data_IF_907897655309
#
_entry.id   IF_907897655309
#
_cell.length_a   1.000
_cell.length_b   1.000
_cell.length_c   1.000
_cell.angle_alpha   90.00
_cell.angle_beta   90.00
_cell.angle_gamma   90.00
#
_symmetry.space_group_name_H-M   'P 1'
#
loop_
_entity.id
_entity.type
_entity.pdbx_description
1 polymer ?
#
# COMPACT_ATOMS: atom_id res chain seq x y z
N UNK A 1 -8.46 20.09 16.16
CA UNK A 1 -6.86 20.23 16.06
C UNK A 1 -6.73 18.98 15.13
N UNK A 2 -6.24 19.88 13.87
CA UNK A 2 -5.82 18.91 12.63
C UNK A 2 -4.17 19.32 12.64
N UNK A 3 -3.69 18.50 12.76
CA UNK A 3 -2.21 18.28 12.81
C UNK A 3 -1.72 18.63 11.08
N UNK A 4 -1.07 19.31 11.42
CA UNK A 4 -0.05 19.64 10.03
C UNK A 4 0.61 18.31 9.41
N UNK A 5 0.56 17.75 8.80
CA UNK A 5 1.22 16.52 8.02
C UNK A 5 1.74 17.32 6.14
N UNK A 6 2.52 18.11 6.52
CA UNK A 6 2.81 18.73 5.34
C UNK A 6 4.00 17.53 4.49
N UNK A 7 3.47 16.84 4.14
CA UNK A 7 4.13 15.50 3.54
C UNK A 7 4.93 16.66 1.80
N UNK A 8 5.42 17.84 2.10
CA UNK A 8 5.82 18.41 1.18
C UNK A 8 7.23 17.40 0.95
N UNK A 9 6.91 16.43 -0.06
CA UNK A 9 7.75 15.32 -0.76
C UNK A 9 7.95 15.82 -2.54
N UNK A 10 8.25 17.12 -2.46
CA UNK A 10 9.12 17.07 -4.10
C UNK A 10 8.46 16.56 -4.84
N UNK A 11 8.15 18.06 -5.85
CA UNK A 11 7.36 17.83 -7.20
C UNK A 11 7.93 17.20 -8.32
N UNK A 12 8.53 16.24 -7.84
CA UNK A 12 9.24 15.00 -9.29
C UNK A 12 8.33 13.92 -9.78
N UNK A 13 8.12 14.03 -10.77
CA UNK A 13 6.86 13.41 -12.02
C UNK A 13 7.53 11.69 -11.58
N UNK A 14 7.41 11.25 -10.72
CA UNK A 14 8.37 9.95 -10.53
C UNK A 14 7.68 8.97 -11.89
N UNK A 15 8.91 9.29 -13.35
CA UNK A 15 8.60 8.10 -13.90
C UNK A 15 9.30 7.32 -13.94
N UNK A 16 9.13 5.89 -13.73
CA UNK A 16 9.69 4.35 -13.44
C UNK A 16 10.84 4.01 -14.48
N UNK A 17 11.96 4.03 -14.48
CA UNK A 17 13.39 3.95 -14.75
C UNK A 17 12.76 2.60 -15.81
N UNK A 18 13.33 2.98 -17.13
CA UNK A 18 12.53 2.05 -18.44
C UNK A 18 13.42 0.45 -17.83
N UNK A 19 14.33 0.26 -17.02
CA UNK A 19 14.93 -0.92 -16.94
C UNK A 19 14.50 -1.93 -16.22
N UNK A 20 13.49 -1.34 -15.38
CA UNK A 20 12.14 -2.01 -14.32
C UNK A 20 11.05 -2.52 -15.30
N UNK A 21 11.05 -2.56 -16.49
CA UNK A 21 10.16 -3.35 -17.58
C UNK A 21 9.99 -4.40 -18.04
N UNK A 22 11.33 -4.78 -17.54
CA UNK A 22 11.94 -6.09 -18.52
C UNK A 22 11.80 -7.48 -17.54
N UNK A 23 10.82 -8.22 -16.72
CA UNK A 23 10.62 -9.47 -17.40
C UNK A 23 11.13 -10.55 -16.08
N UNK A 24 12.01 -10.07 -15.13
CA UNK A 24 12.62 -11.32 -14.68
C UNK A 24 11.91 -11.11 -12.62
N UNK A 25 11.11 -10.75 -12.40
CA UNK A 25 10.83 -9.91 -11.41
C UNK A 25 9.37 -10.72 -10.58
N UNK A 26 8.77 -12.31 -11.08
CA UNK A 26 8.13 -11.78 -10.61
C UNK A 26 8.40 -12.84 -8.98
N UNK A 27 8.81 -13.96 -8.90
CA UNK A 27 9.09 -14.27 -7.46
C UNK A 27 9.96 -13.31 -7.05
N UNK A 28 10.38 -12.27 -6.80
CA UNK A 28 11.49 -11.13 -6.18
C UNK A 28 9.96 -10.04 -6.02
N UNK A 29 8.56 -9.76 -6.69
CA UNK A 29 7.69 -9.21 -6.40
C UNK A 29 6.99 -9.62 -5.57
N UNK A 30 6.46 -11.16 -5.73
CA UNK A 30 5.67 -11.58 -4.43
C UNK A 30 6.59 -11.88 -3.34
N UNK A 31 7.61 -12.10 -3.23
CA UNK A 31 9.05 -11.91 -2.02
C UNK A 31 8.25 -10.16 -1.48
N UNK A 32 9.05 -9.36 -2.16
CA UNK A 32 8.07 -7.84 -1.79
C UNK A 32 6.84 -7.59 -1.26
N UNK A 33 5.73 -8.04 -1.77
CA UNK A 33 4.38 -7.95 -1.52
C UNK A 33 4.56 -9.00 -0.41
N UNK A 34 4.66 -9.94 0.22
CA UNK A 34 4.74 -10.70 1.43
C UNK A 34 5.08 -10.05 2.60
N UNK A 35 6.60 -8.87 1.71
CA UNK A 35 7.42 -8.42 3.58
C UNK A 35 6.07 -7.27 3.72
N UNK A 36 5.73 -6.75 2.74
CA UNK A 36 5.17 -5.47 2.58
C UNK A 36 3.61 -5.74 3.63
N UNK A 37 2.76 -7.19 3.47
CA UNK A 37 2.15 -7.64 3.93
C UNK A 37 2.10 -7.68 5.60
N UNK A 38 3.12 -8.19 5.58
CA UNK A 38 3.51 -8.76 7.07
C UNK A 38 4.03 -7.48 7.85
N UNK A 39 4.54 -6.35 7.62
CA UNK A 39 4.24 -5.21 7.84
C UNK A 39 3.41 -4.21 8.12
N UNK A 40 2.51 -4.32 7.44
CA UNK A 40 1.34 -4.18 7.64
C UNK A 40 0.30 -4.52 8.39
N UNK A 41 -0.11 -6.07 8.76
CA UNK A 41 -0.40 -6.62 10.12
C UNK A 41 -0.06 -6.00 11.25
N UNK A 42 1.57 -5.89 11.41
CA UNK A 42 1.81 -5.23 12.84
C UNK A 42 2.19 -4.05 13.05
N UNK A 43 1.85 -3.35 11.49
CA UNK A 43 1.55 -1.64 11.93
C UNK A 43 0.92 -0.91 11.09
N UNK A 44 -0.18 -0.72 11.21
CA UNK A 44 -0.67 0.34 10.49
C UNK A 44 -0.89 1.58 10.32
N UNK A 45 0.56 2.51 10.97
CA UNK A 45 0.91 3.64 10.54
C UNK A 45 2.49 3.57 10.62
N UNK A 46 2.65 4.24 9.27
CA UNK A 46 4.04 4.62 8.41
C UNK A 46 4.77 5.58 9.01
N UNK A 47 5.79 5.33 10.08
CA UNK A 47 6.88 6.11 10.23
C UNK A 47 7.64 6.51 9.49
N UNK A 48 8.05 7.77 8.95
CA UNK A 48 9.14 7.81 8.16
C UNK A 48 10.27 7.81 7.87
N UNK A 49 10.79 6.98 9.08
CA UNK A 49 12.56 6.68 9.34
C UNK A 49 12.14 4.90 8.67
N UNK A 50 10.77 4.32 9.01
CA UNK A 50 10.76 3.08 9.04
C UNK A 50 10.28 3.07 7.15
N UNK A 51 9.90 3.53 6.69
CA UNK A 51 9.86 3.81 4.97
C UNK A 51 11.06 3.44 4.49
N UNK A 52 12.12 4.42 4.75
CA UNK A 52 13.35 4.42 4.04
C UNK A 52 13.89 3.16 4.68
N UNK A 53 13.80 2.50 5.41
CA UNK A 53 14.90 1.49 5.72
C UNK A 53 14.12 -0.18 5.10
N UNK A 54 12.83 0.49 4.95
CA UNK A 54 12.07 -0.75 3.96
C UNK A 54 12.29 -0.98 2.47
N UNK A 55 12.66 0.75 1.90
CA UNK A 55 12.47 0.64 0.29
C UNK A 55 13.61 0.26 0.55
N UNK A 56 14.70 0.58 1.60
CA UNK A 56 16.04 0.16 1.04
C UNK A 56 16.39 -1.33 1.30
N UNK A 57 15.95 -2.16 2.08
CA UNK A 57 15.76 -3.37 1.71
C UNK A 57 14.99 -4.18 1.13
N UNK A 58 13.69 -4.33 0.37
CA UNK A 58 13.20 -4.52 -0.35
C UNK A 58 13.37 -3.74 -1.84
N UNK A 59 14.21 -3.21 -2.14
CA UNK A 59 15.34 -2.35 -3.21
C UNK A 59 13.79 -2.15 -3.91
N UNK A 60 13.58 -1.44 -3.21
CA UNK A 60 11.86 -0.22 -3.31
C UNK A 60 12.36 1.45 -3.73
N UNK A 61 11.86 1.81 -4.09
CA UNK A 61 11.69 3.29 -4.03
C UNK A 61 10.62 3.46 -2.42
N UNK A 62 11.30 4.68 -1.34
CA UNK A 62 10.64 5.24 -0.61
C UNK A 62 8.80 5.76 -0.71
N UNK A 63 8.77 6.37 -1.75
CA UNK A 63 7.06 6.36 -2.96
C UNK A 63 6.61 5.08 -2.88
N UNK A 64 6.83 4.22 -3.49
CA UNK A 64 6.61 3.03 -3.78
C UNK A 64 5.98 2.32 -2.59
N UNK A 65 6.44 2.41 -1.28
CA UNK A 65 6.21 1.68 -0.32
C UNK A 65 4.90 2.85 0.21
N UNK A 66 4.81 4.10 0.61
CA UNK A 66 3.92 4.86 0.70
C UNK A 66 2.60 4.18 0.17
N UNK A 67 2.67 4.54 -1.57
CA UNK A 67 1.81 4.29 -2.19
C UNK A 67 1.28 3.02 -2.04
N UNK A 68 2.12 1.67 -1.68
CA UNK A 68 1.81 0.39 -1.64
C UNK A 68 0.36 0.52 -0.01
N UNK A 69 1.22 1.06 0.91
CA UNK A 69 0.47 1.23 2.13
C UNK A 69 -0.84 1.83 1.80
N UNK A 70 -1.45 3.12 1.34
CA UNK A 70 -2.07 4.25 1.08
C UNK A 70 -3.33 3.17 0.06
N UNK A 71 -2.92 2.41 -0.56
CA UNK A 71 -3.70 1.75 -1.34
C UNK A 71 -3.95 0.40 -0.88
N UNK A 72 -3.37 -0.12 -0.01
CA UNK A 72 -3.80 -1.22 0.76
C UNK A 72 -4.93 -0.78 1.82
N UNK A 73 -4.79 0.52 2.69
CA UNK A 73 -5.54 0.72 3.48
C UNK A 73 -7.04 1.31 2.51
N UNK A 74 -6.66 1.99 1.64
CA UNK A 74 -8.04 2.31 0.85
C UNK A 74 -8.95 0.82 0.38
N UNK A 75 -8.29 -0.02 0.25
CA UNK A 75 -8.51 -1.46 0.11
C UNK A 75 -9.41 -2.34 1.04
N UNK A 76 -8.59 -1.83 1.81
CA UNK A 76 -8.84 -2.53 2.95
C UNK A 76 -10.39 -1.70 3.81
N UNK A 77 -10.62 -0.58 3.13
CA UNK A 77 -11.91 0.56 3.90
C UNK A 77 -12.78 0.03 2.58
N UNK A 78 -12.59 -0.16 0.99
CA UNK A 78 -13.65 -0.36 0.45
C UNK A 78 -13.88 -1.96 0.25
N UNK A 79 -12.91 -2.92 0.18
CA UNK A 79 -13.80 -4.08 0.86
C UNK A 79 -14.71 -4.24 1.87
N UNK A 80 -14.39 -3.63 3.19
CA UNK A 80 -15.27 -3.51 4.19
C UNK A 80 -16.55 -3.12 4.29
N UNK A 81 -17.25 -1.95 3.15
CA UNK A 81 -17.97 -1.25 2.56
C UNK A 81 -18.79 -2.03 1.52
N UNK A 82 -17.68 -2.99 0.85
CA UNK A 82 -18.26 -3.36 0.07
C UNK A 82 -19.20 -4.98 0.58
N UNK A 83 -18.44 -5.43 1.49
CA UNK A 83 -18.84 -6.64 2.00
C UNK A 83 -20.30 -6.52 3.61
N UNK A 84 -19.84 -5.21 4.01
CA UNK A 84 -21.30 -4.23 4.46
C UNK A 84 -22.59 -4.66 3.93
N UNK A 85 -22.16 -3.93 2.44
CA UNK A 85 -23.37 -3.89 1.23
C UNK A 85 -23.81 -4.98 0.73
N UNK A 86 -22.98 -6.13 0.54
CA UNK A 86 -23.35 -7.17 -0.11
C UNK A 86 -24.27 -7.95 1.33
N UNK A 87 -23.67 -7.67 2.54
CA UNK A 87 -24.23 -8.43 3.76
C UNK A 87 -25.92 -8.31 3.91
N UNK A 88 -26.34 -6.66 3.79
CA UNK A 88 -27.47 -6.14 3.68
C UNK A 88 -28.54 -6.73 2.47
N UNK A 89 -28.04 -6.90 1.06
CA UNK A 89 -28.29 -7.26 -0.01
C UNK A 89 -28.67 -8.85 0.33
N UNK A 90 -28.29 -9.51 0.93
CA UNK A 90 -28.29 -10.84 1.14
C UNK A 90 -29.75 -10.88 1.87
N UNK A 91 -29.33 -10.20 3.25
CA UNK A 91 -30.50 -10.24 4.00
C UNK A 91 -32.05 -9.82 3.61
N UNK A 92 -32.25 -8.81 2.58
CA UNK A 92 -33.16 -8.44 1.54
C UNK A 92 -33.64 -9.46 0.84
N UNK A 93 -32.56 -10.42 -0.29
CA UNK A 93 -33.23 -11.53 -0.72
C UNK A 93 -33.57 -12.91 -0.05
N UNK A 94 -33.44 -12.53 1.23
CA UNK A 94 -33.91 -14.06 2.03
C UNK A 94 -35.47 -14.07 2.25
N UNK A 95 -36.47 -12.74 1.85
CA UNK A 95 -37.80 -13.05 2.11
C UNK A 95 -38.15 -13.06 0.63
#
# INVERSE_FOLDING_TARGET
MRTDDDDNDDDDEYSPPESMRKKSTNRTRFEQIKSLESIFESESRFEPTKKLQLGAQLGLHPRQVSIWFQNKRDYSVLLANYNTLASRFQALNRY
#
